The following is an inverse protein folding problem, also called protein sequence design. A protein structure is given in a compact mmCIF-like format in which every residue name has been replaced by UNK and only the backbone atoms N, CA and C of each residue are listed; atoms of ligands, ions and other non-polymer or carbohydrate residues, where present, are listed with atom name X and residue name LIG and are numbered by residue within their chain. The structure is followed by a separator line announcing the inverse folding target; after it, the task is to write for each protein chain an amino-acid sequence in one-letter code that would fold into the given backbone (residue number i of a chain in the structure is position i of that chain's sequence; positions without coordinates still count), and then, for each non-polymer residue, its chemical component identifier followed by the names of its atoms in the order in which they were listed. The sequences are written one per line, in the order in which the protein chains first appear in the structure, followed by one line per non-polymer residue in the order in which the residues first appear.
data_IF_018068568172
#
_entry.id   IF_018068568172
#
_cell.length_a   1.000
_cell.length_b   1.000
_cell.length_c   1.000
_cell.angle_alpha   90.00
_cell.angle_beta   90.00
_cell.angle_gamma   90.00
#
_symmetry.space_group_name_H-M   'P 1'
#
loop_
_entity.id
_entity.type
_entity.pdbx_description
1 polymer ?
#
# COMPACT_ATOMS: atom_id res chain seq x y z
N UNK A 1 -31.34 -10.33 -1.94
CA UNK A 1 -30.06 -10.11 -2.18
C UNK A 1 -29.49 -9.96 -3.69
N UNK A 2 -29.01 -9.41 -4.51
CA UNK A 2 -28.69 -9.91 -5.97
C UNK A 2 -27.45 -10.28 -5.83
N UNK A 3 -27.05 -11.76 -6.44
CA UNK A 3 -25.28 -12.30 -6.59
C UNK A 3 -24.95 -11.02 -6.82
N UNK A 4 -23.65 -10.76 -6.71
CA UNK A 4 -22.71 -10.38 -7.53
C UNK A 4 -22.08 -10.14 -8.82
N UNK A 5 -22.59 -9.60 -9.94
CA UNK A 5 -21.96 -10.10 -11.20
C UNK A 5 -20.42 -10.35 -10.70
N UNK A 6 -20.36 -11.18 -11.71
CA UNK A 6 -18.83 -12.30 -11.93
C UNK A 6 -18.16 -11.36 -12.21
N UNK A 7 -16.93 -10.46 -12.38
CA UNK A 7 -15.84 -9.87 -12.64
C UNK A 7 -15.50 -10.60 -14.33
N UNK A 8 -15.37 -8.94 -15.16
CA UNK A 8 -14.75 -9.19 -16.06
C UNK A 8 -13.32 -10.14 -16.62
N UNK A 9 -13.49 -10.61 -17.57
CA UNK A 9 -12.10 -12.00 -17.78
C UNK A 9 -10.94 -10.66 -18.01
N UNK A 10 -10.18 -11.06 -17.69
CA UNK A 10 -8.48 -9.99 -18.49
C UNK A 10 -8.50 -10.46 -20.23
N UNK A 11 -8.33 -9.43 -20.41
CA UNK A 11 -8.10 -8.86 -22.10
C UNK A 11 -6.74 -8.40 -22.47
N UNK A 12 -6.31 -8.59 -24.15
CA UNK A 12 -5.26 -8.54 -24.71
C UNK A 12 -4.02 -9.23 -23.98
N UNK A 13 -2.93 -8.44 -24.71
CA UNK A 13 -1.13 -8.67 -24.84
C UNK A 13 -0.73 -9.03 -22.78
N UNK A 14 -1.49 -7.86 -22.03
CA UNK A 14 -1.58 -7.63 -20.92
C UNK A 14 -1.89 -8.19 -19.82
N UNK A 15 -2.95 -8.85 -20.13
CA UNK A 15 -4.36 -9.32 -19.12
C UNK A 15 -4.61 -7.79 -18.59
N UNK A 16 -5.42 -7.15 -19.12
CA UNK A 16 -5.98 -5.44 -18.44
C UNK A 16 -7.48 -5.83 -18.26
N UNK A 17 -8.49 -5.35 -17.32
CA UNK A 17 -9.24 -5.44 -17.22
C UNK A 17 -10.13 -4.58 -18.50
N UNK A 18 -11.45 -5.06 -18.83
CA UNK A 18 -12.10 -4.11 -20.00
C UNK A 18 -12.29 -2.71 -19.46
N UNK A 19 -11.70 -1.34 -20.41
CA UNK A 19 -12.45 -0.06 -20.02
C UNK A 19 -10.66 0.47 -19.82
N UNK A 20 -10.20 -0.16 -19.18
CA UNK A 20 -8.52 0.33 -19.12
C UNK A 20 -7.78 0.70 -20.38
N UNK A 21 -7.47 2.06 -20.36
CA UNK A 21 -7.04 2.79 -22.18
C UNK A 21 -5.60 3.42 -21.39
N UNK A 22 -5.15 3.72 -22.62
CA UNK A 22 -3.37 4.38 -22.46
C UNK A 22 -2.02 3.31 -22.88
N UNK A 23 -1.36 4.04 -22.55
CA UNK A 23 -0.34 2.87 -22.52
C UNK A 23 0.54 2.40 -20.52
N UNK A 24 0.97 1.71 -21.02
CA UNK A 24 1.49 1.47 -19.17
C UNK A 24 2.72 2.24 -19.07
N UNK A 25 2.72 2.57 -17.50
CA UNK A 25 4.03 3.96 -16.93
C UNK A 25 4.92 2.86 -16.61
N UNK A 26 6.09 2.22 -16.60
CA UNK A 26 7.12 1.31 -16.01
C UNK A 26 7.36 2.42 -14.84
N UNK A 27 6.98 2.07 -13.57
CA UNK A 27 8.32 2.54 -12.70
C UNK A 27 9.90 2.94 -12.96
N UNK A 28 9.95 3.87 -12.61
CA UNK A 28 11.44 4.76 -12.41
C UNK A 28 12.05 3.74 -11.37
N UNK A 29 11.26 3.96 -10.08
CA UNK A 29 11.64 3.14 -8.65
C UNK A 29 10.67 2.97 -7.61
N UNK A 30 11.52 1.74 -7.16
CA UNK A 30 10.41 1.28 -5.93
C UNK A 30 11.79 1.02 -5.14
N UNK A 31 10.63 1.71 -3.67
CA UNK A 31 11.42 1.88 -2.38
C UNK A 31 11.08 0.91 -1.65
N UNK A 32 11.31 -0.22 -0.86
CA UNK A 32 10.63 -0.94 0.05
C UNK A 32 11.53 -1.03 1.67
N UNK A 33 10.70 -0.84 2.99
CA UNK A 33 10.91 0.13 4.10
C UNK A 33 10.35 -0.74 4.53
N UNK A 34 11.19 -1.08 5.92
CA UNK A 34 10.78 -1.68 7.30
C UNK A 34 11.25 -0.51 8.24
N UNK A 35 9.99 -0.06 8.64
CA UNK A 35 9.50 0.99 9.70
C UNK A 35 9.57 0.61 11.10
N UNK A 36 9.99 0.94 12.18
CA UNK A 36 9.89 0.59 13.82
C UNK A 36 8.53 0.79 14.07
N UNK A 37 7.95 1.09 15.20
CA UNK A 37 7.09 1.52 15.99
C UNK A 37 7.74 2.50 16.90
N UNK A 38 6.50 3.63 17.15
CA UNK A 38 7.48 4.79 18.35
C UNK A 38 7.22 4.81 19.66
N UNK A 39 6.61 3.64 20.03
CA UNK A 39 5.74 3.09 21.72
C UNK A 39 6.76 2.10 22.03
N UNK A 40 7.13 0.58 21.28
CA UNK A 40 7.61 -0.65 21.27
C UNK A 40 8.75 -0.66 20.09
N UNK A 41 8.95 -2.02 20.92
CA UNK A 41 10.13 -2.23 20.39
C UNK A 41 8.77 -3.84 19.25
N UNK A 42 9.46 -3.56 17.58
CA UNK A 42 8.65 -4.56 16.63
C UNK A 42 9.15 -5.95 17.26
N UNK A 43 8.48 -6.79 16.61
CA UNK A 43 8.90 -8.80 16.69
C UNK A 43 8.83 -9.10 15.15
N UNK A 44 9.63 -10.12 15.07
CA UNK A 44 9.74 -10.93 13.64
C UNK A 44 8.35 -10.88 12.89
N UNK A 45 7.88 -10.52 11.87
CA UNK A 45 6.83 -10.60 11.29
C UNK A 45 7.05 -12.50 10.83
N UNK A 46 5.81 -13.26 11.03
CA UNK A 46 6.07 -14.85 10.69
C UNK A 46 5.77 -15.12 8.77
N UNK A 47 6.72 -16.13 8.31
CA UNK A 47 6.65 -16.72 7.25
C UNK A 47 4.96 -16.70 6.64
N UNK A 48 4.82 -15.93 5.44
CA UNK A 48 3.79 -16.01 4.79
C UNK A 48 2.40 -15.22 5.44
N UNK A 49 2.89 -14.08 6.62
CA UNK A 49 2.17 -12.93 6.81
C UNK A 49 1.81 -12.40 5.71
N UNK A 50 0.21 -12.20 5.72
CA UNK A 50 -0.03 -11.59 4.94
C UNK A 50 -0.87 -10.02 5.02
N UNK A 51 -0.95 -9.16 3.98
CA UNK A 51 -1.77 -7.58 4.86
C UNK A 51 -2.17 -7.27 3.51
N UNK A 52 -2.85 -6.02 3.84
CA UNK A 52 -3.20 -5.34 2.55
C UNK A 52 -3.80 -3.64 3.47
N UNK A 53 -3.53 -3.03 2.12
CA UNK A 53 -3.42 -1.48 2.53
C UNK A 53 -4.28 -1.17 1.08
N UNK A 54 -4.86 -0.29 1.83
CA UNK A 54 -6.08 0.69 0.01
C UNK A 54 -7.39 -0.19 0.30
N UNK A 55 -7.90 -0.04 -0.77
CA UNK A 55 -9.25 -0.40 -0.70
C UNK A 55 -9.25 -0.86 -2.58
N UNK A 56 -9.50 -1.67 -3.38
CA UNK A 56 -9.70 -2.11 -4.16
C UNK A 56 -11.40 -1.43 -4.90
N UNK A 57 -12.53 -1.30 -4.73
CA UNK A 57 -13.42 -1.18 -4.93
C UNK A 57 -14.07 -0.34 -3.69
N UNK A 58 -13.34 1.12 -3.34
CA UNK A 58 -14.07 2.12 -2.60
C UNK A 58 -15.72 2.40 -2.48
N UNK A 59 -15.74 2.59 -3.93
CA UNK A 59 -17.02 3.20 -4.89
C UNK A 59 -17.91 2.32 -4.19
N UNK A 60 -18.37 0.34 -4.52
CA UNK A 60 -19.53 0.15 -4.56
C UNK A 60 -19.41 -0.66 -2.86
N UNK A 61 -18.25 -0.44 -2.35
CA UNK A 61 -17.75 -0.84 -1.05
C UNK A 61 -17.77 0.08 0.48
N UNK A 62 -17.58 1.19 -0.28
CA UNK A 62 -17.20 2.42 0.81
C UNK A 62 -16.18 2.63 1.20
N UNK A 63 -15.72 3.89 1.34
CA UNK A 63 -14.00 3.88 1.33
C UNK A 63 -13.51 3.58 3.25
N UNK A 64 -13.86 2.77 3.87
CA UNK A 64 -13.68 2.55 5.34
C UNK A 64 -11.72 2.12 5.13
N UNK A 65 -11.78 1.10 4.14
CA UNK A 65 -10.73 0.57 3.85
C UNK A 65 -9.36 1.68 3.04
N UNK A 66 -9.79 2.37 2.15
CA UNK A 66 -9.05 3.19 1.20
C UNK A 66 -8.41 4.45 1.92
N UNK A 67 -7.09 4.40 1.45
CA UNK A 67 -5.63 4.54 1.51
C UNK A 67 -5.53 6.34 0.65
N UNK A 68 -4.97 7.73 1.49
CA UNK A 68 -4.41 8.44 0.77
C UNK A 68 -3.45 7.98 0.61
N UNK A 69 -2.79 7.66 -0.86
CA UNK A 69 -1.46 7.00 -1.44
C UNK A 69 -0.12 7.82 -2.09
N UNK A 70 -1.19 9.03 -2.79
CA UNK A 70 -0.42 9.78 -4.09
C UNK A 70 0.46 10.92 -3.26
N UNK A 71 1.59 10.87 -4.06
CA UNK A 71 2.29 12.24 -3.75
C UNK A 71 3.28 12.75 -4.48
N UNK A 72 4.40 13.47 -4.40
CA UNK A 72 5.25 13.94 -5.30
C UNK A 72 6.40 13.46 -4.29
N UNK A 73 7.53 13.22 -4.91
CA UNK A 73 8.90 12.81 -4.49
C UNK A 73 9.50 14.44 -3.74
N UNK A 74 9.74 14.34 -2.51
CA UNK A 74 10.26 15.09 -1.75
C UNK A 74 8.73 15.27 -0.51
N UNK A 75 7.78 14.92 -1.28
CA UNK A 75 6.56 14.84 0.17
C UNK A 75 6.11 14.05 0.50
N UNK A 76 6.78 12.81 0.41
CA UNK A 76 6.08 11.50 1.42
C UNK A 76 5.35 11.25 2.65
N UNK A 77 5.62 13.01 3.32
CA UNK A 77 5.03 13.24 4.72
C UNK A 77 3.12 13.52 4.23
N UNK A 78 3.25 13.95 2.61
CA UNK A 78 1.99 14.82 2.47
C UNK A 78 0.96 13.78 1.27
N UNK A 79 -0.05 12.88 2.05
CA UNK A 79 -0.25 11.61 1.10
C UNK A 79 -1.85 12.70 0.19
N UNK A 80 -1.86 12.06 -0.82
CA UNK A 80 -3.59 12.77 -1.69
C UNK A 80 -4.30 11.20 -1.91
N UNK A 81 -5.66 11.61 -1.47
CA UNK A 81 -6.15 10.65 -2.43
C UNK A 81 -6.81 11.06 -3.71
N UNK A 82 -6.27 11.99 -4.24
CA UNK A 82 -6.38 12.65 -5.57
C UNK A 82 -4.96 12.32 -6.06
N UNK A 83 -5.19 12.79 -7.49
CA UNK A 83 -3.93 12.13 -8.04
C UNK A 83 -3.20 13.64 -8.17
N UNK A 84 -1.77 14.01 -7.95
CA UNK A 84 -1.00 14.94 -7.58
C UNK A 84 -0.78 15.47 -9.37
N UNK A 85 -0.30 17.12 -8.98
CA UNK A 85 0.02 17.96 -9.90
C UNK A 85 1.56 18.08 -8.74
N UNK A 86 2.97 17.58 -10.00
CA UNK A 86 3.81 17.65 -9.36
C UNK A 86 4.62 18.75 -9.59
N UNK A 87 5.61 19.33 -8.41
CA UNK A 87 6.55 20.55 -8.83
C UNK A 87 7.60 20.07 -10.05
N UNK A 88 8.25 20.84 -11.07
CA UNK A 88 9.48 20.65 -11.99
C UNK A 88 10.15 19.63 -11.48
N UNK A 89 10.36 18.75 -12.06
CA UNK A 89 11.80 17.58 -11.77
C UNK A 89 11.57 16.53 -10.26
N UNK A 90 10.30 17.18 -10.16
CA UNK A 90 9.68 15.76 -9.00
C UNK A 90 8.80 14.61 -10.09
N UNK A 91 9.37 13.69 -9.07
CA UNK A 91 8.76 12.41 -9.35
C UNK A 91 7.13 12.01 -9.53
N UNK A 92 5.82 11.24 -9.55
CA UNK A 92 4.83 11.24 -9.08
C UNK A 92 4.85 9.92 -8.46
N UNK A 93 4.41 9.87 -7.41
CA UNK A 93 4.67 8.53 -6.01
C UNK A 93 3.12 8.42 -5.92
N UNK A 94 3.28 6.64 -5.97
CA UNK A 94 2.52 5.74 -4.45
C UNK A 94 3.30 5.62 -3.00
N UNK A 95 3.07 5.89 -2.21
CA UNK A 95 3.38 5.83 -0.86
C UNK A 95 2.05 4.88 -0.18
N UNK A 96 2.77 3.36 0.21
CA UNK A 96 1.39 2.56 0.75
C UNK A 96 2.28 2.25 1.57
N UNK A 97 1.64 2.29 2.95
CA UNK A 97 1.61 2.13 4.28
C UNK A 97 0.62 0.80 4.92
N UNK A 98 1.34 0.05 4.85
CA UNK A 98 0.91 -1.59 5.41
C UNK A 98 0.36 -1.08 6.77
N UNK A 99 -0.22 -1.95 7.67
CA UNK A 99 -0.55 -2.33 9.03
C UNK A 99 0.60 -2.42 9.55
N UNK A 100 1.33 -2.17 10.96
CA UNK A 100 2.30 -2.38 12.02
C UNK A 100 2.09 -3.06 13.05
N UNK A 101 1.17 -3.06 13.55
CA UNK A 101 0.68 -4.04 14.51
C UNK A 101 0.23 -5.39 14.43
N UNK A 102 -0.01 -6.75 14.83
CA UNK A 102 -0.28 -8.19 14.41
C UNK A 102 -0.86 -8.68 15.85
N UNK A 103 -1.78 -9.57 15.53
CA UNK A 103 -2.11 -10.31 16.47
C UNK A 103 -1.95 -11.36 17.52
N UNK A 104 -0.45 -10.94 17.13
CA UNK A 104 0.54 -12.42 17.77
C UNK A 104 0.11 -13.96 17.41
N UNK A 105 -0.93 -14.13 16.33
CA UNK A 105 -1.18 -15.81 16.14
C UNK A 105 -1.23 -15.71 14.77
N UNK A 106 -1.98 -15.16 14.18
CA UNK A 106 -2.81 -15.34 12.55
C UNK A 106 -1.83 -14.94 11.65
N UNK A 107 -1.65 -15.70 10.82
CA UNK A 107 -0.72 -15.27 9.33
C UNK A 107 -1.89 -14.56 8.16
N UNK A 108 -2.74 -14.83 8.34
CA UNK A 108 -4.25 -14.90 7.83
C UNK A 108 -5.35 -14.52 8.66
N UNK A 109 -6.60 -13.73 7.80
CA UNK A 109 -7.76 -13.93 8.54
C UNK A 109 -8.30 -14.47 7.14
N UNK A 110 -9.92 -14.58 7.15
CA UNK A 110 -10.44 -14.73 6.42
C UNK A 110 -10.96 -13.16 5.53
N UNK A 111 -10.85 -12.32 5.80
CA UNK A 111 -10.95 -10.46 5.21
C UNK A 111 -9.65 -10.00 4.58
N UNK A 112 -8.47 -10.89 4.94
CA UNK A 112 -6.73 -10.56 4.91
C UNK A 112 -6.69 -9.29 5.93
N UNK A 113 -7.54 -8.93 7.12
CA UNK A 113 -7.50 -7.44 7.42
C UNK A 113 -7.46 -7.93 8.88
N UNK A 114 -8.18 -8.52 9.77
CA UNK A 114 -8.61 -8.72 10.64
C UNK A 114 -7.46 -8.92 11.69
N UNK A 115 -6.29 -9.68 11.33
CA UNK A 115 -5.00 -10.30 12.06
C UNK A 115 -3.88 -9.17 11.91
N UNK A 116 -3.70 -8.24 11.75
CA UNK A 116 -3.09 -6.96 11.04
C UNK A 116 -3.86 -5.25 11.37
N UNK A 117 -2.87 -4.77 12.32
CA UNK A 117 -3.94 -3.00 12.65
C UNK A 117 -3.16 -2.09 12.28
N UNK A 118 -3.24 -0.89 12.26
CA UNK A 118 -2.55 0.43 12.16
C UNK A 118 -2.74 0.51 13.54
N UNK A 119 -1.34 1.13 14.11
CA UNK A 119 -1.31 1.87 15.16
C UNK A 119 -1.70 3.37 15.02
N UNK A 120 -2.33 3.27 16.52
CA UNK A 120 -2.93 4.79 16.78
C UNK A 120 -2.32 6.16 16.25
N UNK A 121 -3.24 6.90 15.82
CA UNK A 121 -2.30 7.72 15.10
C UNK A 121 -1.74 9.27 16.28
N UNK A 122 -2.25 9.46 17.10
CA UNK A 122 -2.03 10.03 17.92
C UNK A 122 -0.76 9.71 18.72
N UNK A 123 -0.88 8.37 19.17
CA UNK A 123 -0.03 7.55 20.76
C UNK A 123 1.02 6.79 19.85
N UNK A 124 0.63 6.61 18.45
CA UNK A 124 1.09 5.08 17.62
C UNK A 124 1.68 3.86 18.30
N UNK A 125 0.58 3.94 19.72
CA UNK A 125 0.33 2.32 20.38
C UNK A 125 -0.34 1.51 19.12
N UNK A 126 -0.07 0.03 19.15
CA UNK A 126 -0.60 -0.98 19.07
C UNK A 126 -2.04 -1.08 19.74
N UNK A 127 -3.27 -1.73 19.22
CA UNK A 127 -4.26 -2.16 19.58
C UNK A 127 -4.23 -2.80 20.74
N UNK A 128 -5.35 -2.85 22.07
CA UNK A 128 -4.81 -3.79 23.02
C UNK A 128 -5.01 -5.41 22.33
N UNK A 129 -3.91 -6.33 22.38
CA UNK A 129 -4.21 -7.73 22.24
C UNK A 129 -3.22 -7.66 20.91
N UNK A 130 -2.68 -6.74 20.16
CA UNK A 130 -1.36 -6.48 19.45
C UNK A 130 -0.06 -6.21 19.64
N UNK A 131 0.45 -6.76 19.16
CA UNK A 131 2.27 -6.70 18.90
C UNK A 131 2.45 -6.18 17.92
N UNK A 132 3.89 -5.07 18.17
CA UNK A 132 3.95 -4.11 17.24
C UNK A 132 4.73 -5.72 16.38
N UNK A 133 5.10 -4.86 15.06
CA UNK A 133 5.81 -5.77 13.90
C UNK A 133 6.52 -4.64 12.84
N UNK A 134 7.53 -4.70 12.25
CA UNK A 134 8.13 -3.98 11.44
C UNK A 134 7.15 -3.20 10.50
N UNK A 135 6.12 -1.82 10.42
CA UNK A 135 5.69 -1.44 9.56
C UNK A 135 6.18 -1.19 7.88
N UNK A 136 5.56 -1.92 7.06
CA UNK A 136 6.15 -2.07 5.93
C UNK A 136 5.34 -0.90 5.08
N UNK A 137 6.81 0.24 4.43
CA UNK A 137 6.46 1.12 3.23
C UNK A 137 6.87 0.71 2.12
N UNK A 138 5.89 0.68 1.23
CA UNK A 138 6.20 0.57 -0.09
C UNK A 138 6.08 1.70 -0.67
N UNK A 139 6.66 2.44 -1.74
CA UNK A 139 7.26 3.63 -2.41
C UNK A 139 7.19 3.36 -4.01
N UNK A 140 6.54 3.35 -4.78
CA UNK A 140 6.54 3.93 -6.11
C UNK A 140 6.71 4.95 -7.06
N UNK A 141 7.93 5.09 -7.45
CA UNK A 141 7.56 6.37 -7.87
C UNK A 141 8.11 6.21 -9.54
N UNK A 142 6.95 7.35 -10.26
CA UNK A 142 7.04 7.50 -11.77
C UNK A 142 7.21 8.44 -12.22
N UNK A 143 7.74 8.59 -13.53
CA UNK A 143 8.18 9.44 -14.80
C UNK A 143 6.75 9.71 -15.60
N UNK A 144 5.95 10.69 -15.16
CA UNK A 144 4.91 11.18 -15.90
C UNK A 144 5.40 12.58 -16.18
N UNK A 145 4.52 12.83 -17.23
CA UNK A 145 4.53 13.91 -18.28
C UNK A 145 3.78 14.86 -17.76
N UNK A 146 4.14 16.26 -17.59
CA UNK A 146 3.90 17.36 -16.67
C UNK A 146 2.59 17.48 -17.11
N UNK A 147 2.15 17.62 -18.50
CA UNK A 147 1.13 17.92 -19.33
C UNK A 147 -0.34 16.85 -19.22
N UNK A 148 0.54 15.69 -18.61
CA UNK A 148 -0.42 14.48 -18.31
C UNK A 148 -1.31 14.82 -16.97
N UNK A 149 0.01 15.20 -16.24
CA UNK A 149 -0.62 15.71 -14.87
C UNK A 149 -1.56 16.67 -14.84
N UNK A 150 -0.97 17.77 -15.44
CA UNK A 150 -2.37 18.91 -15.37
C UNK A 150 -3.36 18.62 -16.26
N UNK A 151 -3.51 17.65 -17.28
CA UNK A 151 -4.72 17.08 -17.71
C UNK A 151 -5.73 16.08 -16.91
N UNK A 152 -4.93 15.74 -15.84
CA UNK A 152 -5.81 14.65 -15.24
C UNK A 152 -5.84 13.25 -15.91
N UNK A 153 -4.69 12.89 -17.02
CA UNK A 153 -4.96 11.94 -17.79
C UNK A 153 -4.58 10.85 -16.52
N UNK A 154 -4.56 10.50 -15.64
CA UNK A 154 -4.27 9.18 -15.35
C UNK A 154 -5.34 7.77 -15.03
N UNK A 155 -5.10 6.81 -15.70
CA UNK A 155 -5.82 5.59 -15.36
C UNK A 155 -4.85 4.71 -14.44
N UNK A 156 -5.17 4.92 -13.37
CA UNK A 156 -5.24 3.32 -12.72
C UNK A 156 -5.82 2.18 -12.83
N UNK A 157 -5.35 1.34 -13.53
CA UNK A 157 -5.85 -0.04 -13.18
C UNK A 157 -7.03 -0.52 -12.28
N UNK A 158 -7.99 -0.59 -12.55
CA UNK A 158 -9.05 -0.72 -11.20
C UNK A 158 -10.04 -1.27 -11.90
N UNK A 159 -11.13 -1.44 -11.37
CA UNK A 159 -12.32 -2.13 -11.83
C UNK A 159 -13.13 -1.19 -12.35
N UNK A 160 -13.79 -1.57 -13.60
CA UNK A 160 -14.77 -0.39 -14.35
C UNK A 160 -15.92 0.25 -13.65
N UNK A 161 -16.34 -0.23 -12.05
CA UNK A 161 -16.98 0.64 -11.79
C UNK A 161 -16.10 1.95 -10.77
N UNK A 162 -14.85 1.47 -10.62
CA UNK A 162 -14.08 2.73 -10.13
C UNK A 162 -13.66 3.54 -10.41
N UNK A 163 -13.70 3.72 -12.25
CA UNK A 163 -13.43 4.58 -12.93
C UNK A 163 -11.89 5.29 -13.20
N UNK A 164 -11.10 4.65 -12.86
CA UNK A 164 -9.70 5.02 -12.30
C UNK A 164 -9.38 6.13 -11.43
N UNK A 165 -10.39 5.85 -10.14
CA UNK A 165 -10.43 6.65 -9.04
C UNK A 165 -9.11 6.20 -8.13
N UNK A 166 -8.32 7.12 -7.88
CA UNK A 166 -7.29 7.47 -7.58
C UNK A 166 -6.81 6.44 -5.84
N UNK A 167 -8.36 6.53 -5.19
CA UNK A 167 -8.67 5.99 -4.05
C UNK A 167 -8.90 4.79 -3.94
N UNK A 168 -8.92 3.90 -5.10
CA UNK A 168 -9.12 2.77 -5.45
C UNK A 168 -7.98 2.26 -5.27
N UNK A 169 -6.33 2.89 -4.75
CA UNK A 169 -5.01 2.26 -5.14
C UNK A 169 -4.77 1.03 -3.75
N UNK A 170 -4.78 0.00 -4.03
CA UNK A 170 -4.27 -0.70 -3.15
C UNK A 170 -2.83 -1.48 -3.22
N UNK A 171 -2.46 -2.11 -2.21
CA UNK A 171 -1.43 -2.92 -2.38
C UNK A 171 -1.39 -4.43 -1.12
N UNK A 172 -0.92 -5.50 -1.84
CA UNK A 172 -1.05 -6.78 -0.98
C UNK A 172 0.40 -6.94 -0.81
N UNK A 173 0.43 -7.80 0.42
CA UNK A 173 1.69 -8.46 0.83
C UNK A 173 1.66 -9.77 1.22
N UNK A 174 3.03 -10.31 1.48
CA UNK A 174 2.84 -11.41 1.44
C UNK A 174 4.61 -11.77 2.01
N UNK A 175 4.39 -12.39 3.69
CA UNK A 175 6.05 -11.92 3.79
C UNK A 175 6.72 -13.50 3.70
N UNK A 176 7.93 -13.44 2.17
CA UNK A 176 8.48 -14.62 1.95
C UNK A 176 9.79 -14.46 2.62
N UNK A 177 10.21 -13.31 3.07
CA UNK A 177 11.21 -13.35 3.96
C UNK A 177 11.50 -14.39 5.11
N UNK A 178 13.08 -14.97 5.17
CA UNK A 178 13.35 -16.04 6.01
C UNK A 178 13.46 -15.92 7.41
N UNK A 179 13.42 -16.49 8.18
CA UNK A 179 13.20 -16.14 9.73
C UNK A 179 14.51 -15.27 9.96
N UNK A 180 15.87 -15.83 9.79
CA UNK A 180 17.20 -14.99 9.42
C UNK A 180 16.85 -13.86 9.13
N UNK A 181 16.15 -13.08 7.92
CA UNK A 181 16.22 -12.12 7.24
C UNK A 181 15.14 -11.45 8.02
N UNK A 182 14.25 -11.37 8.63
CA UNK A 182 13.37 -10.76 9.60
C UNK A 182 13.72 -10.63 11.19
N UNK A 183 14.50 -11.88 11.53
CA UNK A 183 15.68 -11.56 12.34
C UNK A 183 16.43 -10.40 12.73
N UNK A 184 17.50 -9.93 11.41
CA UNK A 184 18.21 -9.20 10.83
C UNK A 184 17.59 -7.85 11.07
N UNK A 185 16.04 -7.67 9.92
CA UNK A 185 15.60 -5.97 10.21
C UNK A 185 15.08 -5.83 11.47
N UNK A 186 14.79 -6.47 12.22
CA UNK A 186 13.81 -6.68 13.27
C UNK A 186 14.96 -6.13 14.63
N UNK A 187 16.35 -6.77 14.63
CA UNK A 187 17.55 -6.62 14.98
C UNK A 187 18.15 -4.86 14.72
N UNK A 188 17.73 -4.22 13.55
CA UNK A 188 18.41 -3.40 13.11
C UNK A 188 17.14 -2.37 13.54
N UNK A 189 16.20 -2.50 13.27
CA UNK A 189 14.83 -1.16 13.65
C UNK A 189 14.94 -1.15 15.34
N UNK A 190 15.05 -2.51 16.08
CA UNK A 190 15.12 -2.02 17.68
C UNK A 190 16.81 -1.75 18.09
N UNK A 191 17.51 -1.44 17.36
CA UNK A 191 18.64 -0.57 17.66
C UNK A 191 18.38 0.86 17.44
N UNK A 192 17.29 1.48 16.60
CA UNK A 192 17.37 2.74 15.82
C UNK A 192 18.29 2.74 15.06
N UNK A 193 18.29 1.89 14.02
CA UNK A 193 19.31 2.04 12.73
C UNK A 193 18.54 1.95 11.66
N UNK A 194 19.32 2.54 10.58
CA UNK A 194 19.29 2.85 9.66
C UNK A 194 20.01 1.44 8.75
N UNK A 195 19.06 0.62 8.09
CA UNK A 195 20.36 -0.82 7.52
C UNK A 195 19.70 -1.05 6.06
N UNK A 196 20.74 -0.82 5.46
CA UNK A 196 20.77 -1.26 3.87
C UNK A 196 20.84 -2.40 3.33
#
# INVERSE_FOLDING_TARGET
PTTPAALPDPQGPNFELPGNTGGIVRPAQVLIEYRGNPTSKVVSMPKFLRALTGDAKPTSRGPANARATWTCSGFADRLSDKYPICPAGSQVQRVQDFPGCWDGKNIDSDNHRNHVAFADKATGACPQGFQAIPQLRITVAYDIARNVQVKGQYALDSFPEENHNPFSDHNDFVNVNSAQTMQRIVTCINKGKNCS
#
